data_IF_172236179109
#
_entry.id   IF_172236179109
#
_cell.length_a   1.000
_cell.length_b   1.000
_cell.length_c   1.000
_cell.angle_alpha   90.00
_cell.angle_beta   90.00
_cell.angle_gamma   90.00
#
_symmetry.space_group_name_H-M   'P 1'
#
loop_
_entity.id
_entity.type
_entity.pdbx_description
1 polymer ?
#
# COMPACT_ATOMS: atom_id res chain seq x y z
N UNK A 1 22.22 -30.51 -24.59
CA UNK A 1 22.39 -29.61 -23.08
C UNK A 1 22.52 -28.11 -23.33
N UNK A 2 22.66 -27.47 -25.12
CA UNK A 2 22.69 -26.41 -24.76
C UNK A 2 20.70 -25.96 -24.98
N UNK A 3 19.87 -26.60 -25.07
CA UNK A 3 18.45 -26.60 -24.86
C UNK A 3 18.29 -26.38 -23.76
N UNK A 4 18.45 -27.04 -22.88
CA UNK A 4 18.57 -27.27 -21.22
C UNK A 4 19.21 -25.39 -21.11
N UNK A 5 19.93 -25.15 -21.22
CA UNK A 5 20.61 -23.88 -20.90
C UNK A 5 19.57 -22.42 -21.07
N UNK A 6 18.82 -22.77 -22.41
CA UNK A 6 18.01 -21.90 -22.66
C UNK A 6 16.59 -22.18 -22.35
N UNK A 7 15.96 -22.83 -21.40
CA UNK A 7 15.04 -22.96 -20.94
C UNK A 7 15.67 -22.37 -19.36
N UNK A 8 16.54 -22.71 -18.80
CA UNK A 8 16.80 -22.14 -17.61
C UNK A 8 17.04 -20.57 -17.56
N UNK A 9 17.60 -20.25 -18.72
CA UNK A 9 17.90 -18.37 -18.96
C UNK A 9 16.46 -17.78 -19.21
N UNK A 10 15.48 -18.45 -19.65
CA UNK A 10 14.17 -18.12 -20.19
C UNK A 10 13.52 -18.06 -18.87
N UNK A 11 13.61 -19.33 -17.89
CA UNK A 11 12.70 -19.24 -16.98
C UNK A 11 13.56 -17.97 -16.06
N UNK A 12 15.00 -18.14 -15.95
CA UNK A 12 15.43 -16.89 -14.86
C UNK A 12 14.70 -15.54 -14.97
N UNK A 13 14.60 -15.11 -16.28
CA UNK A 13 14.17 -13.63 -16.69
C UNK A 13 12.97 -13.48 -16.36
N UNK A 14 11.88 -14.48 -16.49
CA UNK A 14 10.73 -14.69 -16.15
C UNK A 14 10.50 -14.43 -14.57
N UNK A 15 11.29 -14.71 -13.74
CA UNK A 15 11.41 -14.83 -12.64
C UNK A 15 12.13 -13.66 -11.63
N UNK A 16 12.53 -12.93 -12.67
CA UNK A 16 13.29 -11.48 -12.15
C UNK A 16 12.60 -10.46 -11.95
N UNK A 17 10.69 -10.64 -12.93
CA UNK A 17 9.86 -9.57 -12.70
C UNK A 17 9.21 -9.51 -11.79
N UNK A 18 8.70 -10.95 -11.01
CA UNK A 18 8.24 -10.85 -10.27
C UNK A 18 8.80 -9.79 -8.78
N UNK A 19 9.81 -9.57 -8.63
CA UNK A 19 10.44 -8.78 -7.83
C UNK A 19 9.90 -7.27 -7.38
N UNK A 20 9.00 -7.09 -8.60
CA UNK A 20 8.24 -5.86 -8.36
C UNK A 20 6.65 -6.16 -7.68
N UNK A 21 6.50 -7.05 -6.98
CA UNK A 21 5.41 -7.03 -5.92
C UNK A 21 5.71 -7.91 -4.86
N UNK A 22 5.95 -6.17 -3.82
CA UNK A 22 6.81 -6.93 -2.57
C UNK A 22 5.27 -7.61 -1.64
N UNK A 23 5.52 -8.61 -1.21
CA UNK A 23 4.66 -9.27 -0.68
C UNK A 23 4.45 -8.37 1.06
N UNK A 24 5.30 -6.92 1.02
CA UNK A 24 5.62 -6.51 2.70
C UNK A 24 5.15 -5.17 2.02
N UNK A 25 4.51 -4.73 1.23
CA UNK A 25 4.31 -3.09 0.69
C UNK A 25 2.72 -3.26 1.89
N UNK A 26 2.97 -2.16 2.25
CA UNK A 26 2.20 -1.62 3.44
C UNK A 26 0.65 -0.80 2.83
N UNK A 27 -0.29 -1.71 2.89
CA UNK A 27 -1.69 -0.72 1.77
C UNK A 27 -2.31 -0.34 3.24
N UNK A 28 -2.40 1.23 2.87
CA UNK A 28 -3.34 1.83 3.85
C UNK A 28 -4.86 2.61 3.25
N UNK A 29 -5.81 2.81 4.15
CA UNK A 29 -6.27 3.74 3.41
C UNK A 29 -6.69 4.93 3.35
N UNK A 30 -6.55 5.74 2.03
CA UNK A 30 -6.23 7.50 1.92
C UNK A 30 -7.61 7.85 1.81
N UNK A 31 -8.03 8.95 2.96
CA UNK A 31 -9.25 10.15 2.53
C UNK A 31 -8.75 11.08 3.64
N UNK A 32 -9.87 12.49 2.88
CA UNK A 32 -9.86 13.61 3.74
C UNK A 32 -11.36 13.54 4.45
N UNK A 33 -11.33 14.74 5.45
CA UNK A 33 -12.44 14.90 5.74
C UNK A 33 -13.70 15.45 4.95
N UNK A 34 -12.95 16.12 3.68
CA UNK A 34 -14.48 16.79 2.69
C UNK A 34 -14.77 15.14 1.66
N UNK A 35 -14.63 14.19 1.83
CA UNK A 35 -14.83 13.20 1.06
C UNK A 35 -15.82 12.40 1.67
N UNK A 36 -16.54 11.85 1.25
CA UNK A 36 -18.31 10.84 1.51
C UNK A 36 -17.83 9.69 2.90
N UNK A 37 -17.84 9.42 4.36
CA UNK A 37 -17.53 8.14 4.41
C UNK A 37 -16.19 8.43 5.48
N UNK A 38 -15.42 9.62 4.67
CA UNK A 38 -14.32 9.77 5.28
C UNK A 38 -14.52 10.57 7.07
N UNK A 39 -14.44 9.22 8.12
CA UNK A 39 -15.26 9.98 9.35
C UNK A 39 -15.19 9.23 10.62
N UNK A 40 -15.83 9.35 11.58
CA UNK A 40 -15.57 8.25 12.61
C UNK A 40 -17.34 7.82 12.54
N UNK A 41 -18.05 6.77 12.33
CA UNK A 41 -17.18 6.17 11.70
C UNK A 41 -16.61 5.97 10.49
N UNK A 42 -15.70 5.56 9.62
CA UNK A 42 -15.23 5.26 8.72
C UNK A 42 -15.55 3.96 7.80
N UNK A 43 -15.54 4.52 6.77
CA UNK A 43 -16.40 3.78 5.61
C UNK A 43 -15.77 3.35 4.42
N UNK A 44 -14.70 2.27 5.10
CA UNK A 44 -14.09 1.42 4.17
C UNK A 44 -14.82 0.48 3.05
N UNK A 45 -15.86 0.86 2.48
CA UNK A 45 -16.20 0.37 1.21
C UNK A 45 -15.83 1.47 0.29
N UNK A 46 -15.90 2.54 0.97
CA UNK A 46 -15.68 3.59 -0.38
C UNK A 46 -13.99 3.89 -0.77
N UNK A 47 -12.91 3.04 -0.16
CA UNK A 47 -11.82 3.93 -0.13
C UNK A 47 -11.17 2.10 -1.00
N UNK A 48 -10.24 2.18 -1.46
CA UNK A 48 -9.32 1.14 -1.90
C UNK A 48 -8.16 1.45 -1.02
N UNK A 49 -7.30 0.78 -0.61
CA UNK A 49 -5.77 0.60 0.01
C UNK A 49 -4.98 1.19 -1.09
N UNK A 50 -4.26 2.16 -1.07
CA UNK A 50 -3.16 2.81 -1.58
C UNK A 50 -1.82 1.86 -0.48
N UNK A 51 -0.44 1.66 -1.87
CA UNK A 51 0.22 1.25 -1.28
C UNK A 51 1.36 2.43 -0.88
N UNK A 52 2.09 2.23 0.16
CA UNK A 52 3.03 3.47 0.57
C UNK A 52 4.58 2.92 0.58
N UNK A 53 5.28 3.83 0.00
CA UNK A 53 6.12 3.85 -0.97
C UNK A 53 7.83 3.57 -0.18
N UNK A 54 7.31 3.87 0.99
CA UNK A 54 8.67 3.74 1.88
C UNK A 54 8.49 2.73 3.03
N UNK A 55 9.39 1.77 3.66
CA UNK A 55 9.64 0.98 3.96
C UNK A 55 9.16 0.84 5.79
N UNK A 56 9.34 1.96 5.95
CA UNK A 56 9.24 2.32 7.44
C UNK A 56 7.87 3.18 7.54
N UNK A 57 7.20 3.27 6.71
CA UNK A 57 5.41 3.70 7.12
C UNK A 57 4.87 2.75 8.06
N UNK A 58 3.76 3.57 8.09
CA UNK A 58 2.55 3.43 9.12
C UNK A 58 1.21 3.90 8.91
N UNK A 59 0.37 3.28 8.45
CA UNK A 59 -0.93 3.93 8.62
C UNK A 59 -1.33 4.96 9.61
N UNK A 60 -1.59 5.82 9.57
CA UNK A 60 -2.43 6.87 10.62
C UNK A 60 -3.90 7.09 10.46
N UNK A 61 -4.31 7.57 11.29
CA UNK A 61 -5.51 8.08 11.58
C UNK A 61 -5.68 9.68 12.05
N UNK A 62 -5.86 10.87 11.43
CA UNK A 62 -5.92 12.12 12.20
C UNK A 62 -7.01 12.57 12.01
N UNK A 63 -7.10 12.96 13.48
CA UNK A 63 -8.45 13.26 13.85
C UNK A 63 -8.30 14.77 14.59
N UNK A 64 -8.56 15.90 13.96
CA UNK A 64 -8.63 17.38 13.85
C UNK A 64 -9.60 17.75 14.91
N UNK A 65 -9.55 18.30 16.41
CA UNK A 65 -10.69 18.60 17.19
C UNK A 65 -10.63 20.33 17.64
N UNK A 66 -11.75 21.11 17.16
CA UNK A 66 -11.62 22.38 17.70
C UNK A 66 -11.45 22.71 18.90
N UNK A 67 -10.44 23.46 19.73
CA UNK A 67 -10.66 23.26 21.76
C UNK A 67 -9.42 22.86 22.20
N UNK A 68 -8.66 22.44 21.22
CA UNK A 68 -7.53 21.59 22.09
C UNK A 68 -6.79 22.22 22.82
N UNK A 69 -6.17 23.41 23.47
CA UNK A 69 -5.62 24.18 23.07
C UNK A 69 -6.21 24.45 25.02
N UNK A 70 -7.40 23.84 25.90
CA UNK A 70 -7.03 24.06 27.23
C UNK A 70 -6.51 23.17 27.94
N UNK A 71 -5.08 23.19 28.25
CA UNK A 71 -4.18 22.72 28.86
C UNK A 71 -4.48 23.05 30.69
#
# INVERSE_FOLDING_TARGET
MAKICVFIILAAILISQASAWSPLSLYCYRCVSTHPGCGTPFNWLWYWGEVCPEDDDKCVKIIERKGGNTC
#
